data_IF_290216438808
#
_entry.id   IF_290216438808
#
_cell.length_a   1.000
_cell.length_b   1.000
_cell.length_c   1.000
_cell.angle_alpha   90.00
_cell.angle_beta   90.00
_cell.angle_gamma   90.00
#
_symmetry.space_group_name_H-M   'P 1'
#
loop_
_entity.id
_entity.type
_entity.pdbx_description
1 polymer ?
#
# COMPACT_ATOMS: atom_id res chain seq x y z
N UNK A 1 33.37 -30.84 -1.17
CA UNK A 1 32.02 -30.66 -0.84
C UNK A 1 31.77 -29.12 -1.84
N UNK A 2 31.46 -29.37 -2.87
CA UNK A 2 31.04 -28.34 -3.66
C UNK A 2 29.81 -27.03 -3.37
N UNK A 3 29.76 -26.08 -2.91
CA UNK A 3 28.34 -25.40 -2.73
C UNK A 3 27.82 -25.41 -3.98
N UNK A 4 27.17 -26.02 -4.29
CA UNK A 4 26.22 -25.50 -5.44
C UNK A 4 26.02 -24.24 -5.46
N UNK A 5 25.73 -23.11 -6.07
CA UNK A 5 24.91 -21.98 -6.09
C UNK A 5 23.54 -22.44 -6.46
N UNK A 6 22.76 -22.54 -5.68
CA UNK A 6 21.30 -22.75 -5.92
C UNK A 6 20.56 -21.98 -6.39
N UNK A 7 20.40 -21.64 -7.78
CA UNK A 7 19.47 -20.62 -8.21
C UNK A 7 18.10 -20.25 -8.41
N UNK A 8 17.91 -21.41 -7.38
CA UNK A 8 16.47 -21.33 -6.86
C UNK A 8 16.25 -20.76 -5.18
N UNK A 9 17.76 -19.98 -4.65
CA UNK A 9 17.49 -19.61 -3.38
C UNK A 9 16.96 -17.78 -3.57
N UNK A 10 16.15 -17.20 -3.17
CA UNK A 10 15.41 -15.90 -2.83
C UNK A 10 16.51 -15.32 -2.78
N UNK A 11 18.06 -15.41 -2.52
CA UNK A 11 19.17 -14.50 -2.03
C UNK A 11 19.74 -14.10 -3.25
N UNK A 12 20.18 -15.32 -3.89
CA UNK A 12 21.25 -15.22 -5.51
C UNK A 12 20.08 -15.09 -7.08
N UNK A 13 18.98 -15.12 -6.76
CA UNK A 13 18.16 -15.01 -8.21
C UNK A 13 16.74 -14.38 -7.60
N UNK A 14 17.00 -13.11 -7.85
CA UNK A 14 15.14 -12.22 -7.67
C UNK A 14 14.95 -12.25 -8.82
N UNK A 15 14.83 -12.85 -10.05
CA UNK A 15 13.95 -13.30 -10.63
C UNK A 15 13.91 -14.96 -10.87
N UNK A 16 14.23 -15.61 -10.21
CA UNK A 16 13.59 -17.13 -9.86
C UNK A 16 12.51 -17.22 -9.72
N UNK A 17 12.35 -16.38 -8.62
CA UNK A 17 10.82 -15.78 -8.00
C UNK A 17 9.72 -15.43 -9.28
N UNK A 18 10.09 -14.85 -9.91
CA UNK A 18 8.88 -14.42 -10.82
C UNK A 18 8.21 -15.21 -11.91
N UNK A 19 8.39 -16.90 -11.35
CA UNK A 19 7.59 -18.05 -11.69
C UNK A 19 5.93 -17.92 -11.77
N UNK A 20 5.63 -16.91 -10.43
CA UNK A 20 4.67 -17.47 -9.48
C UNK A 20 3.92 -15.91 -9.19
N UNK A 21 2.81 -15.71 -8.98
CA UNK A 21 1.77 -14.51 -9.00
C UNK A 21 2.41 -14.07 -7.52
N UNK A 22 2.62 -15.25 -6.46
CA UNK A 22 2.87 -14.22 -5.03
C UNK A 22 4.32 -13.57 -5.10
N UNK A 23 5.43 -13.87 -6.16
CA UNK A 23 6.42 -12.89 -5.93
C UNK A 23 6.08 -11.51 -6.53
N UNK A 24 5.36 -11.30 -7.58
CA UNK A 24 5.03 -10.09 -8.28
C UNK A 24 4.41 -9.32 -7.06
N UNK A 25 3.43 -9.43 -6.32
CA UNK A 25 2.82 -9.26 -4.60
C UNK A 25 3.92 -9.21 -3.92
N UNK A 26 4.78 -9.56 -3.63
CA UNK A 26 5.63 -9.38 -2.56
C UNK A 26 6.39 -8.39 -2.93
N UNK A 27 6.76 -7.73 -4.33
CA UNK A 27 7.77 -6.72 -4.42
C UNK A 27 6.66 -5.45 -4.94
N UNK A 28 5.53 -5.97 -5.25
CA UNK A 28 4.19 -4.87 -6.07
C UNK A 28 3.76 -4.10 -4.22
N UNK A 29 3.23 -4.94 -3.23
CA UNK A 29 3.14 -4.68 -1.91
C UNK A 29 3.11 -3.21 -0.94
N UNK A 30 5.09 -3.79 -1.33
CA UNK A 30 5.45 -2.89 -0.11
C UNK A 30 5.06 -0.96 -0.79
N UNK A 31 6.07 -1.20 -2.46
CA UNK A 31 5.89 -0.42 -3.24
C UNK A 31 4.80 0.65 -3.08
N UNK A 32 3.77 -0.23 -3.13
CA UNK A 32 2.24 0.25 -3.58
C UNK A 32 1.34 1.14 -1.71
N UNK A 33 2.37 0.36 -0.76
CA UNK A 33 1.72 0.63 0.27
C UNK A 33 2.61 2.33 0.88
N UNK A 34 3.59 2.22 0.32
CA UNK A 34 4.71 3.71 0.73
C UNK A 34 3.98 4.60 -0.20
N UNK A 35 3.88 4.17 -1.94
CA UNK A 35 3.09 4.98 -2.55
C UNK A 35 1.61 5.73 -2.08
N UNK A 36 0.91 5.30 -1.48
CA UNK A 36 0.12 5.26 -0.79
C UNK A 36 0.08 6.25 0.24
N UNK A 37 1.11 5.77 1.24
CA UNK A 37 0.60 6.73 2.53
C UNK A 37 1.95 7.47 2.17
N UNK A 38 2.40 8.08 1.05
CA UNK A 38 3.14 9.41 0.33
C UNK A 38 2.20 10.15 -0.21
N UNK A 39 1.43 9.91 -1.27
CA UNK A 39 -0.09 10.24 -1.87
C UNK A 39 -1.03 11.01 -1.07
N UNK A 40 -1.34 9.54 0.27
CA UNK A 40 -2.48 10.44 1.44
C UNK A 40 -1.73 11.80 2.19
N UNK A 41 -0.70 11.42 2.62
CA UNK A 41 0.28 12.77 3.20
C UNK A 41 -0.16 14.03 2.39
N UNK A 42 0.21 14.07 1.12
CA UNK A 42 0.28 15.09 -0.35
C UNK A 42 -1.17 15.46 0.08
N UNK A 43 -2.08 14.70 -0.16
CA UNK A 43 -3.50 15.27 -0.14
C UNK A 43 -3.90 15.46 1.19
N UNK A 44 -3.47 15.18 2.41
CA UNK A 44 -3.50 15.73 3.25
C UNK A 44 -3.25 17.11 3.87
N UNK A 45 -2.17 17.59 3.18
CA UNK A 45 -1.33 18.98 2.92
C UNK A 45 -2.48 19.86 2.49
N UNK A 46 -2.71 19.39 1.29
CA UNK A 46 -3.31 20.25 0.16
C UNK A 46 -4.88 20.46 0.92
N UNK A 47 -5.49 19.29 1.51
CA UNK A 47 -6.28 19.57 2.39
C UNK A 47 -6.80 20.25 3.50
N UNK A 48 -5.59 19.83 3.99
CA UNK A 48 -5.47 20.92 5.64
C UNK A 48 -5.22 22.50 4.84
N UNK A 49 -4.36 22.88 4.10
CA UNK A 49 -4.13 24.30 3.25
C UNK A 49 -5.55 24.72 2.80
N UNK A 50 -6.23 24.18 2.09
CA UNK A 50 -7.24 24.53 1.69
C UNK A 50 -8.47 24.65 2.93
N UNK A 51 -8.52 23.56 3.53
CA UNK A 51 -9.45 23.87 5.09
C UNK A 51 -9.10 25.42 5.46
N UNK A 52 -7.62 25.25 5.91
CA UNK A 52 -7.34 27.20 6.64
C UNK A 52 -7.53 28.30 5.48
N UNK A 53 -7.17 28.19 4.41
CA UNK A 53 -7.05 29.26 3.18
C UNK A 53 -8.96 29.43 2.70
N UNK A 54 -9.48 28.79 3.28
CA UNK A 54 -11.21 28.80 2.98
C UNK A 54 -11.79 30.36 3.18
N UNK A 55 -11.48 31.18 4.67
CA UNK A 55 -11.59 32.04 5.45
C UNK A 55 -13.31 32.29 5.59
N UNK A 56 -14.11 31.20 5.92
CA UNK A 56 -15.04 31.10 6.64
C UNK A 56 -16.08 30.85 5.05
N UNK A 57 -15.92 30.93 3.96
CA UNK A 57 -17.06 30.41 3.19
C UNK A 57 -17.08 29.09 3.20
N UNK A 58 -18.45 28.70 2.97
CA UNK A 58 -19.31 27.28 3.01
C UNK A 58 -18.72 26.42 2.18
N UNK A 59 -18.30 27.08 1.01
CA UNK A 59 -17.71 26.01 -0.30
C UNK A 59 -16.91 25.20 -0.25
N UNK A 60 -15.45 26.68 0.00
CA UNK A 60 -14.19 25.96 0.40
C UNK A 60 -14.13 24.85 1.50
N UNK A 61 -14.80 25.27 2.48
CA UNK A 61 -15.00 24.31 3.78
C UNK A 61 -15.70 22.84 3.22
N UNK A 62 -16.71 23.08 2.47
CA UNK A 62 -16.95 21.38 1.99
C UNK A 62 -16.05 20.99 0.89
N UNK A 63 -15.74 21.95 0.41
CA UNK A 63 -14.45 21.13 -0.83
C UNK A 63 -13.09 20.93 0.07
N UNK A 64 -12.41 21.22 0.95
CA UNK A 64 -11.66 20.72 2.23
C UNK A 64 -12.12 19.72 2.44
N UNK A 65 -13.10 19.77 3.41
CA UNK A 65 -13.61 17.86 4.03
C UNK A 65 -14.22 16.98 2.63
N UNK A 66 -14.28 17.48 1.41
CA UNK A 66 -14.04 16.48 0.40
C UNK A 66 -12.69 15.80 0.24
N UNK A 67 -11.63 16.49 -0.22
CA UNK A 67 -10.21 16.16 -0.25
C UNK A 67 -9.87 15.42 0.93
N UNK A 68 -10.20 15.68 2.02
CA UNK A 68 -9.92 14.89 3.63
C UNK A 68 -10.42 13.73 3.14
N UNK A 69 -11.95 13.83 3.70
CA UNK A 69 -12.78 12.08 3.71
C UNK A 69 -12.01 11.29 2.49
N UNK A 70 -12.34 12.02 0.96
CA UNK A 70 -11.32 11.24 0.04
C UNK A 70 -9.70 10.41 0.15
N UNK A 71 -8.80 11.00 0.78
CA UNK A 71 -8.05 10.69 1.42
C UNK A 71 -8.21 9.67 1.94
N UNK A 72 -9.01 10.00 3.13
CA UNK A 72 -8.76 9.23 4.62
C UNK A 72 -9.31 7.14 3.75
N UNK A 73 -10.54 7.91 2.91
CA UNK A 73 -11.23 6.65 2.05
C UNK A 73 -9.46 5.79 1.74
N UNK A 74 -9.16 6.34 0.79
CA UNK A 74 -8.03 5.99 -0.14
C UNK A 74 -6.93 4.99 0.53
N UNK A 75 -6.59 5.44 2.00
CA UNK A 75 -5.98 4.73 2.84
C UNK A 75 -6.34 3.79 3.52
N UNK A 76 -7.58 3.84 4.18
CA UNK A 76 -8.76 2.98 4.64
C UNK A 76 -8.72 1.69 4.04
N UNK A 77 -8.72 1.91 2.46
CA UNK A 77 -9.03 0.82 1.28
C UNK A 77 -7.44 0.08 1.24
N UNK A 78 -6.45 1.17 0.83
CA UNK A 78 -5.13 0.35 1.05
C UNK A 78 -4.72 -0.76 2.27
N UNK A 79 -5.46 -0.05 3.91
CA UNK A 79 -4.86 -0.81 4.55
C UNK A 79 -6.17 -2.30 4.66
N UNK A 80 -7.56 -1.90 4.29
CA UNK A 80 -8.00 -3.15 4.45
C UNK A 80 -7.79 -3.92 3.36
N UNK A 81 -7.06 -3.83 2.17
CA UNK A 81 -6.95 -4.74 1.19
C UNK A 81 -5.95 -5.35 1.48
N UNK A 82 -4.62 -5.09 2.26
CA UNK A 82 -3.47 -5.63 2.95
C UNK A 82 -4.22 -6.77 4.13
N UNK A 83 -5.18 -6.17 5.09
CA UNK A 83 -5.88 -7.06 6.02
C UNK A 83 -6.44 -8.77 5.57
N UNK A 84 -6.96 -7.95 4.25
CA UNK A 84 -8.37 -9.12 3.71
C UNK A 84 -7.10 -9.76 3.09
N UNK A 85 -6.01 -9.79 2.67
CA UNK A 85 -4.83 -11.02 1.58
C UNK A 85 -3.90 -11.24 2.92
N UNK A 86 -3.87 -11.08 3.92
CA UNK A 86 -3.34 -11.47 4.92
C UNK A 86 -4.30 -12.50 5.84
N UNK A 87 -5.94 -12.23 5.78
CA UNK A 87 -6.77 -13.31 6.36
C UNK A 87 -6.72 -14.40 5.72
N UNK A 88 -6.99 -14.11 4.61
CA UNK A 88 -7.49 -14.99 3.47
C UNK A 88 -6.08 -15.89 4.08
N UNK A 89 -4.68 -15.53 3.94
CA UNK A 89 -3.63 -16.41 4.32
C UNK A 89 -3.38 -17.06 5.16
N UNK A 90 -4.56 -16.67 6.33
CA UNK A 90 -4.28 -17.30 7.11
C UNK A 90 -5.32 -18.22 7.43
N UNK A 91 -6.61 -18.22 6.82
CA UNK A 91 -7.96 -18.90 7.08
C UNK A 91 -7.57 -20.34 6.09
N UNK A 92 -7.22 -19.74 4.68
CA UNK A 92 -6.51 -21.25 3.98
C UNK A 92 -5.45 -22.20 4.80
N UNK A 93 -4.65 -21.66 5.53
CA UNK A 93 -3.24 -22.41 6.11
C UNK A 93 -2.54 -22.54 5.33
N UNK A 94 -1.77 -21.54 4.34
CA UNK A 94 -0.58 -21.53 3.77
C UNK A 94 0.03 -20.36 4.99
N UNK A 95 1.03 -21.61 5.65
CA UNK A 95 1.92 -21.05 5.87
C UNK A 95 2.70 -19.43 5.03
N UNK A 96 1.94 -18.23 5.53
CA UNK A 96 2.23 -16.95 4.71
C UNK A 96 4.01 -16.64 5.09
N UNK A 97 4.50 -17.35 5.10
CA UNK A 97 6.11 -16.66 5.34
C UNK A 97 6.20 -15.38 4.56
N UNK A 98 5.33 -14.24 4.87
CA UNK A 98 5.85 -12.55 4.75
C UNK A 98 7.15 -12.18 5.05
#
# INVERSE_FOLDING_TARGET
MVYAINFADKTVNPIAGISNLGSIINVLTPILMVGAGLVFLVMLVIGAFTWITSGGTPENMKKAQGILTSAAIGLVIVLCSYLIVKLLGYVFNIEMII
#
